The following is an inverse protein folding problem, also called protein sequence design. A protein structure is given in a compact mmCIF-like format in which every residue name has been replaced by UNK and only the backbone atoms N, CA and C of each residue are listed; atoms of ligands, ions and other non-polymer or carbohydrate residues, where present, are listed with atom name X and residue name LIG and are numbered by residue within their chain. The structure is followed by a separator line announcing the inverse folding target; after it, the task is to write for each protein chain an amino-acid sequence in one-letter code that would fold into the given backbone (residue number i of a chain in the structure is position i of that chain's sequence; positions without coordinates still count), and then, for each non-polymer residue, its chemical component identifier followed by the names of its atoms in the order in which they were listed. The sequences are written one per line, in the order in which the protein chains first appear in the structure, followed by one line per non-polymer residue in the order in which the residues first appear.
data_IF_600823200458
#
_entry.id   IF_600823200458
#
_cell.length_a   1.000
_cell.length_b   1.000
_cell.length_c   1.000
_cell.angle_alpha   90.00
_cell.angle_beta   90.00
_cell.angle_gamma   90.00
#
_symmetry.space_group_name_H-M   'P 1'
#
loop_
_entity.id
_entity.type
_entity.pdbx_description
1 polymer ?
#
# COMPACT_ATOMS: atom_id res chain seq x y z
N UNK A 1 12.20 3.37 58.34
CA UNK A 1 11.75 3.72 57.66
C UNK A 1 10.75 2.56 57.36
N UNK A 2 9.56 3.05 57.09
CA UNK A 2 7.69 2.26 57.01
C UNK A 2 7.43 1.97 55.86
N UNK A 3 6.92 0.46 55.59
CA UNK A 3 5.82 0.18 54.81
C UNK A 3 6.07 -0.09 53.34
N UNK A 4 6.42 -1.09 52.92
CA UNK A 4 5.94 -2.21 51.73
C UNK A 4 4.77 -1.59 51.63
N UNK A 5 4.21 -1.84 49.64
CA UNK A 5 3.57 -1.81 49.08
C UNK A 5 3.61 -2.68 47.43
N UNK A 6 3.35 -3.95 47.78
CA UNK A 6 2.89 -4.91 46.53
C UNK A 6 1.62 -4.26 45.89
N UNK A 7 1.65 -4.09 44.64
CA UNK A 7 0.35 -3.61 43.93
C UNK A 7 0.12 -4.57 42.44
N UNK A 8 -0.66 -5.68 42.91
CA UNK A 8 -0.71 -6.45 41.96
C UNK A 8 -2.10 -6.04 41.21
N UNK A 9 -2.46 -5.67 39.92
CA UNK A 9 -3.69 -5.19 39.16
C UNK A 9 -3.85 -6.16 38.06
N UNK A 10 -4.87 -6.83 38.62
CA UNK A 10 -5.41 -7.82 37.76
C UNK A 10 -7.01 -7.36 37.21
N UNK A 11 -7.07 -7.93 35.73
CA UNK A 11 -8.74 -7.94 35.56
C UNK A 11 -9.44 -6.50 35.26
N UNK A 12 -9.40 -6.46 34.00
CA UNK A 12 -11.09 -5.23 33.83
C UNK A 12 -11.24 -6.27 32.40
N UNK A 13 -12.46 -7.44 32.31
CA UNK A 13 -13.06 -7.38 31.47
C UNK A 13 -14.32 -6.74 31.25
N UNK A 14 -13.95 -5.78 29.86
CA UNK A 14 -15.62 -5.24 29.65
C UNK A 14 -15.65 -5.70 28.12
N UNK A 15 -16.98 -6.28 28.41
CA UNK A 15 -17.83 -6.70 26.53
C UNK A 15 -18.01 -5.49 26.27
N UNK A 16 -18.92 -5.45 25.32
CA UNK A 16 -19.89 -4.36 24.96
C UNK A 16 -19.59 -4.71 23.19
N UNK A 17 -20.14 -5.53 22.56
CA UNK A 17 -21.32 -5.64 22.11
C UNK A 17 -21.95 -5.40 20.55
N UNK A 18 -21.64 -5.99 19.55
CA UNK A 18 -22.31 -6.02 18.22
C UNK A 18 -23.32 -5.28 17.85
N UNK A 19 -22.39 -4.93 16.01
CA UNK A 19 -23.23 -5.58 15.06
C UNK A 19 -22.34 -5.49 13.78
N UNK A 20 -22.03 -6.41 12.37
CA UNK A 20 -23.13 -7.44 12.15
C UNK A 20 -22.05 -8.56 12.04
N UNK A 21 -22.47 -9.16 11.77
CA UNK A 21 -22.92 -10.61 11.03
C UNK A 21 -21.79 -10.72 9.71
N UNK A 22 -21.01 -11.99 10.57
CA UNK A 22 -19.89 -12.55 9.11
C UNK A 22 -18.65 -12.55 9.53
N UNK A 23 -17.79 -13.69 9.72
CA UNK A 23 -17.74 -15.20 9.76
C UNK A 23 -17.40 -16.12 11.29
N UNK A 24 -18.20 -16.88 11.35
CA UNK A 24 -17.56 -17.66 12.07
C UNK A 24 -16.03 -18.77 11.73
N UNK A 25 -14.84 -18.18 11.89
CA UNK A 25 -14.25 -18.58 11.11
C UNK A 25 -12.78 -18.60 12.60
N UNK A 26 -12.70 -19.48 13.47
CA UNK A 26 -11.55 -19.49 14.36
C UNK A 26 -10.24 -19.45 13.91
N UNK A 27 -9.40 -18.14 13.62
CA UNK A 27 -7.84 -17.85 13.14
C UNK A 27 -7.95 -16.44 12.94
N UNK A 28 -7.06 -15.70 13.99
CA UNK A 28 -7.13 -14.57 14.28
C UNK A 28 -6.64 -13.92 12.85
N UNK A 29 -7.31 -13.56 11.57
CA UNK A 29 -7.15 -12.03 10.91
C UNK A 29 -6.84 -10.75 11.66
N UNK A 30 -6.23 -9.86 11.24
CA UNK A 30 -5.77 -8.26 11.41
C UNK A 30 -7.68 -7.81 10.89
N UNK A 31 -8.44 -6.94 11.97
CA UNK A 31 -9.34 -6.31 11.60
C UNK A 31 -8.56 -5.15 10.66
N UNK A 32 -9.85 -4.28 10.07
CA UNK A 32 -9.87 -3.73 8.45
C UNK A 32 -8.26 -1.98 9.35
N UNK A 33 -9.21 -1.96 10.65
CA UNK A 33 -8.19 -0.46 10.77
C UNK A 33 -6.71 -1.29 11.29
N UNK A 34 -6.14 -2.45 11.88
CA UNK A 34 -4.91 -2.38 12.01
C UNK A 34 -3.99 -3.14 10.51
N UNK A 35 -4.62 -3.52 9.60
CA UNK A 35 -4.13 -3.47 8.21
C UNK A 35 -4.06 -2.66 7.60
N UNK A 36 -5.30 -1.64 7.85
CA UNK A 36 -4.77 0.16 7.54
C UNK A 36 -3.79 1.17 7.91
N UNK A 37 -3.37 0.62 9.46
CA UNK A 37 -2.37 1.70 9.94
C UNK A 37 -1.19 0.65 9.31
N UNK A 38 -0.98 -0.38 8.98
CA UNK A 38 -0.05 -1.08 8.48
C UNK A 38 0.12 -0.03 7.14
N UNK A 39 -0.72 0.00 6.18
CA UNK A 39 -1.52 0.16 4.46
C UNK A 39 -0.72 1.28 4.36
N UNK A 40 -1.25 2.51 5.37
CA UNK A 40 -0.96 3.99 5.67
C UNK A 40 0.42 4.25 5.86
N UNK A 41 1.29 3.51 6.68
CA UNK A 41 2.70 4.03 7.10
C UNK A 41 3.57 3.77 5.70
N UNK A 42 3.25 2.28 4.08
CA UNK A 42 3.69 2.23 3.42
C UNK A 42 3.41 3.10 2.73
N UNK A 43 2.06 3.85 2.79
CA UNK A 43 1.18 4.84 1.43
C UNK A 43 2.20 6.29 1.81
N UNK A 44 2.62 6.40 3.00
CA UNK A 44 3.47 7.69 3.56
C UNK A 44 4.90 7.83 2.92
N UNK A 45 5.63 6.56 2.33
CA UNK A 45 6.44 6.53 2.25
C UNK A 45 6.52 6.45 0.57
N UNK A 46 5.70 5.82 -0.05
CA UNK A 46 5.31 5.91 -1.36
C UNK A 46 5.05 7.27 -2.06
N UNK A 47 4.22 7.95 -0.98
CA UNK A 47 4.28 9.67 -1.59
C UNK A 47 5.51 10.15 -1.70
N UNK A 48 6.69 9.65 -0.45
CA UNK A 48 8.08 10.60 -0.40
C UNK A 48 8.68 10.05 -1.95
N UNK A 49 8.52 8.87 -2.43
CA UNK A 49 9.24 8.23 -3.37
C UNK A 49 8.41 9.03 -4.90
N UNK A 50 7.28 8.88 -4.36
CA UNK A 50 6.76 9.32 -6.19
C UNK A 50 7.09 10.74 -6.26
N UNK A 51 6.98 11.25 -5.20
CA UNK A 51 7.82 12.97 -5.56
C UNK A 51 9.10 12.82 -6.21
N UNK A 52 10.20 11.77 -5.98
CA UNK A 52 11.56 11.93 -6.35
C UNK A 52 10.93 11.16 -7.65
N UNK A 53 10.34 9.97 -7.82
CA UNK A 53 9.89 9.86 -9.25
C UNK A 53 9.60 10.61 -10.66
N UNK A 54 8.57 11.34 -9.92
CA UNK A 54 7.83 12.70 -11.14
C UNK A 54 9.30 13.55 -11.62
N UNK A 55 10.56 13.42 -10.83
CA UNK A 55 11.61 14.63 -11.01
C UNK A 55 12.42 13.50 -11.91
N UNK A 56 12.48 12.25 -11.92
CA UNK A 56 13.28 11.34 -12.84
C UNK A 56 12.81 11.35 -14.16
N UNK A 57 11.00 11.38 -14.36
CA UNK A 57 10.23 11.61 -15.85
C UNK A 57 10.57 12.50 -16.28
N UNK A 58 10.68 13.66 -15.25
CA UNK A 58 11.03 15.18 -16.30
C UNK A 58 12.42 15.35 -16.71
N UNK A 59 13.21 14.48 -15.60
CA UNK A 59 14.16 14.78 -16.41
C UNK A 59 14.86 13.60 -17.72
N UNK A 60 13.83 12.50 -18.02
CA UNK A 60 13.81 11.71 -18.91
C UNK A 60 14.87 10.66 -18.70
N UNK A 61 15.18 10.19 -17.20
CA UNK A 61 15.70 9.33 -16.92
C UNK A 61 14.78 8.09 -16.40
N UNK A 62 14.57 7.24 -17.21
CA UNK A 62 13.50 5.86 -17.60
C UNK A 62 14.15 5.06 -16.75
N UNK A 63 15.69 4.82 -16.24
CA UNK A 63 16.30 3.45 -15.92
C UNK A 63 15.73 3.78 -14.23
N UNK A 64 16.30 5.09 -13.83
CA UNK A 64 16.03 5.56 -12.28
C UNK A 64 14.58 5.55 -12.42
N UNK A 65 14.01 5.89 -12.76
CA UNK A 65 12.22 5.95 -12.49
C UNK A 65 11.78 4.18 -12.89
N UNK A 66 12.09 3.38 -13.65
CA UNK A 66 11.97 1.81 -12.98
C UNK A 66 12.77 1.21 -12.10
N UNK A 67 13.80 1.79 -11.47
CA UNK A 67 14.58 1.69 -10.44
C UNK A 67 13.87 1.82 -9.41
N UNK A 68 13.50 3.08 -8.91
CA UNK A 68 12.35 3.54 -7.97
C UNK A 68 11.30 2.94 -7.95
N UNK A 69 10.68 2.63 -8.75
CA UNK A 69 9.07 1.78 -8.63
C UNK A 69 9.20 0.58 -8.81
N UNK A 70 10.25 -0.55 -8.66
CA UNK A 70 10.47 -1.64 -8.61
C UNK A 70 10.90 -1.92 -6.71
N UNK A 71 11.61 -0.98 -6.12
CA UNK A 71 11.60 -0.14 -4.66
C UNK A 71 10.29 -0.72 -4.08
N UNK A 72 9.12 0.46 -4.70
CA UNK A 72 8.02 0.54 -4.21
C UNK A 72 7.59 -0.54 -4.68
N UNK A 73 7.54 -0.99 -5.92
CA UNK A 73 6.61 -2.77 -5.91
C UNK A 73 7.14 -3.49 -4.78
N UNK A 74 8.35 -3.69 -4.09
CA UNK A 74 8.57 -3.97 -2.85
C UNK A 74 8.29 -4.02 -1.80
N UNK A 75 8.26 -2.76 -1.31
CA UNK A 75 7.52 -1.83 -0.28
C UNK A 75 6.18 -2.48 -0.11
N UNK A 76 5.47 -2.44 -1.34
CA UNK A 76 3.80 -2.58 -1.26
C UNK A 76 3.59 -4.05 -1.13
N UNK A 77 4.52 -5.21 -1.83
CA UNK A 77 4.58 -6.40 -1.36
C UNK A 77 4.99 -6.73 -0.32
N UNK A 78 6.06 -6.74 0.44
CA UNK A 78 6.24 -6.41 1.75
C UNK A 78 4.81 -5.78 2.65
N UNK A 79 3.87 -5.11 2.55
CA UNK A 79 2.80 -4.35 3.19
C UNK A 79 1.94 -5.67 3.24
N UNK A 80 1.68 -6.30 1.67
CA UNK A 80 0.61 -6.95 1.24
C UNK A 80 0.88 -8.71 1.93
N UNK A 81 2.30 -9.41 2.14
CA UNK A 81 2.60 -10.22 3.17
C UNK A 81 2.37 -10.15 4.87
N UNK A 82 2.73 -8.50 5.32
CA UNK A 82 1.47 -8.31 6.91
C UNK A 82 0.37 -8.62 6.62
N UNK A 83 -0.22 -8.00 5.68
CA UNK A 83 -1.84 -7.82 5.61
C UNK A 83 -2.20 -9.32 6.18
N UNK A 84 -2.92 -9.38 6.67
CA UNK A 84 -4.08 -10.56 6.51
C UNK A 84 -5.56 -10.40 6.62
N UNK A 85 -6.20 -9.02 6.71
CA UNK A 85 -7.20 -8.48 6.33
C UNK A 85 -7.61 -8.70 5.10
N UNK A 86 -8.23 -9.66 4.32
CA UNK A 86 -8.52 -10.04 2.89
C UNK A 86 -8.86 -8.63 2.31
N UNK A 87 -9.82 -7.80 2.38
CA UNK A 87 -10.12 -6.89 1.62
C UNK A 87 -8.84 -5.19 1.78
N UNK A 88 -8.52 -5.46 2.87
CA UNK A 88 -7.25 -4.55 2.72
C UNK A 88 -6.02 -5.09 2.06
N UNK A 89 -5.83 -6.20 2.08
CA UNK A 89 -4.91 -7.08 1.65
C UNK A 89 -4.98 -7.19 -0.17
N UNK A 90 -6.16 -7.57 -0.57
CA UNK A 90 -6.72 -7.24 -2.07
C UNK A 90 -6.76 -5.76 -2.55
N UNK A 91 -6.92 -5.02 -2.10
CA UNK A 91 -6.84 -3.48 -2.17
C UNK A 91 -5.36 -2.93 -2.57
N UNK A 92 -4.53 -3.44 -1.59
CA UNK A 92 -3.04 -3.36 -1.54
C UNK A 92 -2.07 -4.09 -2.60
N UNK A 93 -2.58 -5.06 -2.82
CA UNK A 93 -1.77 -6.38 -4.08
C UNK A 93 -2.72 -5.25 -5.16
N UNK A 94 -3.87 -5.33 -5.51
CA UNK A 94 -4.24 -4.30 -7.07
C UNK A 94 -3.24 -3.23 -6.85
N UNK A 95 -2.83 -2.15 -5.98
CA UNK A 95 -2.09 -1.11 -6.36
C UNK A 95 -0.42 -2.00 -6.50
N UNK A 96 0.45 -2.69 -5.83
CA UNK A 96 1.25 -3.26 -6.41
C UNK A 96 1.73 -3.68 -7.62
N UNK A 97 0.38 -4.62 -8.01
CA UNK A 97 0.43 -4.77 -9.19
C UNK A 97 0.38 -3.93 -10.16
N UNK A 98 -0.29 -2.50 -9.83
CA UNK A 98 -0.32 -1.49 -11.34
C UNK A 98 1.09 -0.78 -10.51
N UNK A 99 1.70 -0.73 -10.14
CA UNK A 99 2.91 -0.17 -9.80
C UNK A 99 4.04 -0.65 -10.61
N UNK A 100 3.82 -2.32 -10.63
CA UNK A 100 4.68 -3.03 -11.53
C UNK A 100 4.14 -2.98 -12.31
N UNK A 101 3.05 -3.09 -13.14
CA UNK A 101 2.66 -2.42 -14.33
C UNK A 101 3.23 -1.13 -15.42
N UNK A 102 3.20 -0.04 -14.05
CA UNK A 102 3.77 1.08 -14.29
C UNK A 102 5.06 0.91 -14.75
N UNK A 103 5.62 0.40 -13.58
CA UNK A 103 7.14 0.16 -14.42
C UNK A 103 7.67 -0.31 -15.83
N UNK A 104 6.85 -1.50 -15.80
CA UNK A 104 7.20 -2.61 -17.54
C UNK A 104 6.22 -1.73 -18.26
N UNK A 105 5.96 -0.28 -18.40
CA UNK A 105 5.92 0.84 -19.80
C UNK A 105 7.10 1.38 -20.03
N UNK A 106 7.70 1.43 -18.76
CA UNK A 106 9.22 1.66 -19.05
C UNK A 106 10.42 0.86 -19.61
N UNK A 107 9.92 -0.39 -18.78
CA UNK A 107 11.34 -1.53 -19.49
C UNK A 107 11.17 -1.51 -21.52
N UNK A 108 12.68 -1.69 -21.79
CA UNK A 108 12.99 -1.30 -23.17
C UNK A 108 12.72 -0.19 -23.65
N UNK A 109 12.72 0.67 -23.03
CA UNK A 109 12.49 2.50 -23.27
C UNK A 109 13.70 2.80 -23.26
N UNK A 110 14.20 3.38 -24.05
CA UNK A 110 15.61 4.44 -23.58
C UNK A 110 15.59 5.71 -22.98
N UNK A 111 16.35 5.86 -21.82
CA UNK A 111 16.17 7.29 -21.21
C UNK A 111 16.03 8.27 -22.23
N UNK A 112 15.13 9.12 -21.91
CA UNK A 112 14.96 10.16 -23.07
C UNK A 112 14.30 10.22 -24.01
N UNK A 113 13.96 8.69 -24.70
CA UNK A 113 12.85 8.35 -25.81
C UNK A 113 11.35 8.66 -25.54
N UNK A 114 10.91 9.87 -25.46
CA UNK A 114 10.13 10.20 -25.21
C UNK A 114 8.78 9.72 -26.70
N UNK A 115 9.48 9.74 -27.49
CA UNK A 115 8.48 9.08 -28.53
C UNK A 115 8.15 7.55 -28.32
N UNK A 116 9.05 6.44 -27.80
CA UNK A 116 8.52 5.11 -27.50
C UNK A 116 7.84 5.04 -26.42
N UNK A 117 7.84 6.33 -25.62
CA UNK A 117 6.74 6.75 -24.25
C UNK A 117 5.65 7.04 -24.67
N UNK A 118 5.31 8.05 -25.70
CA UNK A 118 4.09 8.36 -26.07
C UNK A 118 3.35 7.35 -26.60
N UNK A 119 4.55 6.31 -27.30
CA UNK A 119 3.74 5.25 -28.25
C UNK A 119 2.86 4.68 -27.40
N UNK A 120 3.37 4.18 -25.87
CA UNK A 120 2.75 3.73 -24.92
C UNK A 120 1.40 4.36 -24.08
N UNK A 121 0.85 5.98 -24.94
CA UNK A 121 0.52 6.76 -23.47
C UNK A 121 -1.02 6.03 -22.91
N UNK A 122 -1.63 5.25 -23.94
CA UNK A 122 -2.87 4.03 -23.68
C UNK A 122 -2.41 3.35 -22.33
N UNK A 123 -1.27 2.43 -22.60
CA UNK A 123 -0.90 2.04 -21.28
C UNK A 123 -1.10 2.83 -20.06
N UNK A 124 -0.26 3.80 -20.14
CA UNK A 124 -0.32 5.07 -18.70
C UNK A 124 -1.43 5.50 -18.64
N UNK A 125 -2.54 5.96 -19.59
CA UNK A 125 -3.61 6.29 -19.28
C UNK A 125 -3.94 5.09 -18.40
N UNK A 126 -4.47 3.77 -19.04
CA UNK A 126 -5.01 2.45 -18.29
C UNK A 126 -4.11 2.42 -16.71
N UNK A 127 -3.26 2.68 -16.52
CA UNK A 127 -2.60 2.10 -15.41
C UNK A 127 -2.62 3.37 -14.15
N UNK A 128 -2.50 4.89 -14.92
CA UNK A 128 -2.74 5.49 -13.79
C UNK A 128 -3.67 5.79 -13.12
N UNK A 129 -4.96 5.10 -14.27
CA UNK A 129 -6.12 4.81 -13.87
C UNK A 129 -6.53 4.15 -12.40
N UNK A 130 -6.19 3.05 -13.14
CA UNK A 130 -5.88 1.37 -12.34
C UNK A 130 -5.21 2.12 -10.93
N UNK A 131 -4.24 2.38 -10.73
CA UNK A 131 -3.27 3.39 -9.68
C UNK A 131 -3.76 4.00 -8.82
N UNK A 132 -4.97 5.26 -9.46
CA UNK A 132 -6.17 5.88 -8.96
C UNK A 132 -7.28 5.04 -8.30
N UNK A 133 -7.75 4.15 -8.87
CA UNK A 133 -8.58 3.47 -8.22
C UNK A 133 -8.65 2.57 -7.40
N UNK A 134 -7.42 1.78 -7.14
CA UNK A 134 -6.38 1.35 -6.10
C UNK A 134 -6.76 1.83 -5.04
N UNK A 135 -5.96 3.16 -5.18
CA UNK A 135 -5.87 4.27 -4.33
C UNK A 135 -7.49 4.93 -3.07
N UNK A 136 -8.08 4.72 -4.40
CA UNK A 136 -9.83 5.25 -3.81
C UNK A 136 -9.99 3.99 -2.88
N UNK A 137 -9.89 2.77 -3.52
CA UNK A 137 -10.50 1.31 -2.90
C UNK A 137 -9.80 1.56 -1.04
N UNK A 138 -8.26 1.80 -1.11
CA UNK A 138 -7.72 1.64 -0.29
C UNK A 138 -8.09 2.95 0.90
N UNK A 139 -8.26 3.76 0.26
CA UNK A 139 -8.78 5.07 1.47
C UNK A 139 -9.91 4.97 1.63
N UNK A 140 -11.22 4.21 0.77
CA UNK A 140 -12.26 3.89 0.85
C UNK A 140 -12.18 3.18 2.09
N UNK A 141 -11.55 1.73 2.16
CA UNK A 141 -11.48 1.17 3.56
C UNK A 141 -11.26 1.29 4.76
N UNK A 142 -9.74 2.47 4.87
CA UNK A 142 -9.10 2.95 5.86
C UNK A 142 -9.82 3.99 6.29
N UNK A 143 -11.44 4.92 5.51
CA UNK A 143 -11.71 5.92 6.28
C UNK A 143 -12.84 5.25 6.69
N UNK A 144 -13.41 4.31 7.03
CA UNK A 144 -14.37 3.72 7.19
C UNK A 144 -14.49 2.97 8.79
#
# INVERSE_FOLDING_TARGET
MRTKHTLSLALIAGLGIASLTGCSGGGGAQTVAEACDTAESVMSEVQSEMSSLNSEVAAGDFSSLVEGLDLLEGKLGEAVGKVTNEEVKSALSKLETSVADFAAIFDGVEDGDLTALADKGDELQTVVTDIQEAGTELGTLCSA
#
